data_IF_194035338079
#
_entry.id   IF_194035338079
#
_cell.length_a   1.000
_cell.length_b   1.000
_cell.length_c   1.000
_cell.angle_alpha   90.00
_cell.angle_beta   90.00
_cell.angle_gamma   90.00
#
_symmetry.space_group_name_H-M   'P 1'
#
loop_
_entity.id
_entity.type
_entity.pdbx_description
1 polymer ?
#
# COMPACT_ATOMS: atom_id res chain seq x y z
N UNK A 1 36.76 -33.75 -31.91
CA UNK A 1 36.34 -34.38 -30.91
C UNK A 1 35.87 -33.77 -29.31
N UNK A 2 34.68 -33.02 -28.89
CA UNK A 2 33.62 -33.40 -28.94
C UNK A 2 32.38 -32.15 -29.32
N UNK A 3 32.27 -31.44 -30.83
CA UNK A 3 30.80 -30.45 -30.53
C UNK A 3 29.28 -31.22 -29.86
N UNK A 4 28.68 -30.21 -29.68
CA UNK A 4 27.29 -30.35 -29.53
C UNK A 4 26.61 -30.75 -28.25
N UNK A 5 26.04 -29.79 -27.72
CA UNK A 5 24.37 -30.07 -27.00
C UNK A 5 24.01 -28.58 -26.72
N UNK A 6 22.47 -28.80 -26.73
CA UNK A 6 21.49 -28.40 -28.06
C UNK A 6 21.19 -26.71 -27.33
N UNK A 7 20.71 -26.33 -28.80
CA UNK A 7 19.28 -25.45 -28.59
C UNK A 7 18.65 -26.03 -28.59
N UNK A 8 17.41 -25.44 -27.57
CA UNK A 8 15.70 -25.38 -27.24
C UNK A 8 15.01 -24.63 -27.53
N UNK A 9 13.75 -25.27 -28.04
CA UNK A 9 13.30 -23.68 -28.34
C UNK A 9 12.03 -22.92 -27.78
N UNK A 10 11.70 -21.93 -28.31
CA UNK A 10 10.45 -20.92 -27.74
C UNK A 10 9.29 -22.24 -28.12
N UNK A 11 8.52 -21.76 -27.15
CA UNK A 11 7.06 -21.76 -27.45
C UNK A 11 6.39 -21.00 -26.40
N UNK A 12 5.35 -20.26 -27.40
CA UNK A 12 4.48 -19.35 -26.35
C UNK A 12 3.28 -20.26 -26.49
N UNK A 13 1.95 -19.79 -25.51
CA UNK A 13 0.65 -20.20 -25.78
C UNK A 13 -0.06 -20.74 -24.62
N UNK A 14 -1.26 -20.09 -23.72
CA UNK A 14 -2.36 -19.50 -24.33
C UNK A 14 -3.48 -19.28 -23.12
N UNK A 15 -3.66 -17.81 -23.11
CA UNK A 15 -5.00 -17.33 -22.77
C UNK A 15 -6.03 -18.47 -22.74
N UNK A 16 -6.78 -18.51 -21.61
CA UNK A 16 -8.05 -18.86 -21.34
C UNK A 16 -8.25 -19.35 -19.79
N UNK A 17 -8.91 -18.52 -19.16
CA UNK A 17 -10.13 -19.35 -18.03
C UNK A 17 -11.12 -18.58 -18.44
N UNK A 18 -12.42 -19.27 -18.54
CA UNK A 18 -14.22 -19.12 -19.04
C UNK A 18 -14.52 -18.66 -18.08
N UNK A 19 -15.53 -17.50 -18.53
CA UNK A 19 -16.64 -17.15 -17.86
C UNK A 19 -17.42 -17.89 -18.37
N UNK A 20 -18.66 -18.47 -17.35
CA UNK A 20 -19.70 -19.20 -17.39
C UNK A 20 -20.83 -18.57 -16.26
N UNK A 21 -21.61 -17.53 -16.84
CA UNK A 21 -23.30 -17.91 -16.85
C UNK A 21 -23.88 -18.49 -16.24
N UNK A 22 -24.82 -18.09 -15.94
CA UNK A 22 -26.29 -18.08 -15.89
C UNK A 22 -27.18 -17.40 -14.66
N UNK A 23 -28.01 -16.80 -14.99
CA UNK A 23 -29.37 -16.36 -13.40
C UNK A 23 -30.42 -15.58 -14.31
N UNK A 24 -30.86 -15.87 -14.94
CA UNK A 24 -32.06 -14.82 -15.56
C UNK A 24 -33.35 -14.43 -14.86
N UNK A 25 -33.74 -12.98 -15.12
CA UNK A 25 -35.18 -12.53 -15.18
C UNK A 25 -35.96 -12.80 -13.53
N UNK A 26 -36.12 -11.33 -13.20
CA UNK A 26 -37.80 -10.62 -13.23
C UNK A 26 -37.50 -9.15 -13.14
N UNK A 27 -38.20 -9.09 -14.02
CA UNK A 27 -39.37 -7.35 -14.65
C UNK A 27 -40.62 -7.42 -13.42
N UNK A 28 -40.43 -7.06 -12.53
CA UNK A 28 -42.41 -5.97 -12.07
C UNK A 28 -41.64 -5.72 -10.80
N UNK A 29 -42.38 -4.80 -10.70
CA UNK A 29 -43.53 -3.65 -10.92
C UNK A 29 -43.12 -2.41 -10.15
N UNK A 30 -43.72 -1.33 -11.06
CA UNK A 30 -43.76 -0.12 -10.36
C UNK A 30 -44.86 -0.14 -9.50
N UNK A 31 -45.36 0.32 -8.23
CA UNK A 31 -46.78 1.31 -8.12
C UNK A 31 -46.34 2.64 -7.98
N UNK A 32 -47.11 3.54 -8.39
CA UNK A 32 -47.28 5.02 -8.36
C UNK A 32 -48.00 5.61 -7.34
N UNK A 33 -47.97 6.02 -5.86
CA UNK A 33 -49.20 6.30 -5.13
C UNK A 33 -48.17 6.60 -3.78
N UNK A 34 -48.04 8.18 -3.60
CA UNK A 34 -48.97 9.17 -3.77
C UNK A 34 -49.07 10.57 -2.84
N UNK A 35 -49.20 11.69 -3.24
CA UNK A 35 -49.19 12.70 -2.56
C UNK A 35 -49.55 12.56 -1.14
N UNK A 36 -48.71 13.54 -0.22
CA UNK A 36 -49.31 14.36 0.67
C UNK A 36 -48.41 14.89 1.27
N UNK A 37 -48.45 16.31 0.85
CA UNK A 37 -49.00 17.84 2.15
C UNK A 37 -47.68 18.01 2.85
N UNK A 38 -47.50 19.45 2.62
CA UNK A 38 -46.58 20.31 3.96
C UNK A 38 -46.53 20.01 5.52
N UNK A 39 -45.82 19.97 5.98
CA UNK A 39 -45.89 20.54 7.36
C UNK A 39 -44.16 20.95 7.85
N UNK A 40 -43.90 21.85 8.43
CA UNK A 40 -43.19 23.16 9.06
C UNK A 40 -43.31 22.10 10.38
N UNK A 41 -42.00 21.72 10.82
CA UNK A 41 -41.58 21.22 12.39
C UNK A 41 -39.94 21.65 12.18
N UNK A 42 -39.80 22.53 13.15
CA UNK A 42 -38.78 22.96 13.76
C UNK A 42 -38.49 21.89 14.87
N UNK A 43 -37.10 21.57 14.79
CA UNK A 43 -36.21 20.45 15.91
C UNK A 43 -34.76 20.32 15.20
N UNK A 44 -33.96 21.17 16.41
CA UNK A 44 -32.52 20.87 16.49
C UNK A 44 -31.79 20.07 15.39
N UNK A 45 -30.64 21.30 15.10
CA UNK A 45 -28.98 20.41 15.38
C UNK A 45 -28.87 19.00 16.10
N UNK A 46 -27.64 18.72 15.14
CA UNK A 46 -26.96 17.49 15.39
C UNK A 46 -26.84 16.01 14.47
N UNK A 47 -26.67 16.63 13.40
CA UNK A 47 -25.90 15.55 12.69
C UNK A 47 -24.56 16.14 12.70
N UNK A 48 -23.92 15.11 13.40
CA UNK A 48 -22.14 14.93 13.69
C UNK A 48 -22.14 14.09 11.77
N UNK A 49 -22.23 14.68 11.07
CA UNK A 49 -21.79 14.28 9.83
C UNK A 49 -20.57 13.12 10.12
N UNK A 50 -20.36 12.35 10.08
CA UNK A 50 -19.20 11.02 10.42
C UNK A 50 -18.79 11.10 8.78
N UNK A 51 -17.78 12.28 9.37
CA UNK A 51 -16.65 12.34 8.27
C UNK A 51 -15.91 11.37 7.68
N UNK A 52 -15.63 10.11 6.97
CA UNK A 52 -15.37 9.77 6.39
C UNK A 52 -13.92 10.17 5.68
N UNK A 53 -13.07 10.69 6.59
CA UNK A 53 -11.59 11.43 5.87
C UNK A 53 -11.22 10.18 4.99
N UNK A 54 -10.80 10.22 3.62
CA UNK A 54 -10.58 8.92 3.08
C UNK A 54 -8.81 9.99 2.73
N UNK A 55 -8.09 9.80 3.97
CA UNK A 55 -6.57 10.25 4.05
C UNK A 55 -6.11 9.50 3.04
N UNK A 56 -5.44 10.36 2.28
CA UNK A 56 -4.44 9.82 1.50
C UNK A 56 -3.76 8.64 2.28
N UNK A 57 -3.65 7.48 1.67
CA UNK A 57 -2.83 6.54 3.25
C UNK A 57 -1.41 7.00 3.03
N UNK A 58 -0.74 7.69 3.59
CA UNK A 58 0.68 7.39 3.59
C UNK A 58 0.82 6.44 4.46
N UNK A 59 0.84 5.40 4.31
CA UNK A 59 1.32 4.48 4.76
C UNK A 59 2.51 4.74 5.83
N UNK A 60 2.44 4.99 6.77
CA UNK A 60 3.13 4.94 8.17
C UNK A 60 4.12 3.99 9.04
N UNK A 61 3.44 2.64 8.25
CA UNK A 61 4.17 1.19 8.11
C UNK A 61 5.34 0.91 7.83
N UNK A 62 6.43 0.94 8.39
CA UNK A 62 7.62 0.09 8.00
C UNK A 62 7.33 -1.29 7.23
N UNK A 63 8.18 -1.98 6.30
CA UNK A 63 7.86 -3.03 5.53
C UNK A 63 9.00 -3.91 6.12
N UNK A 64 9.52 -3.75 6.90
CA UNK A 64 10.54 -4.13 8.07
C UNK A 64 9.94 -4.62 9.10
N UNK A 65 9.90 -4.10 9.60
CA UNK A 65 9.72 -3.84 10.90
C UNK A 65 7.96 -4.22 11.46
N UNK A 66 7.07 -3.47 9.90
CA UNK A 66 5.41 -3.82 10.51
C UNK A 66 5.24 -2.91 11.67
N UNK A 67 5.93 -1.66 12.10
CA UNK A 67 5.68 -0.76 13.38
C UNK A 67 5.94 0.65 12.50
N UNK A 68 4.88 1.31 13.21
CA UNK A 68 4.97 2.65 12.88
C UNK A 68 6.12 3.46 12.91
N UNK A 69 6.90 4.00 11.87
CA UNK A 69 8.17 4.36 11.55
C UNK A 69 8.33 5.65 12.54
N UNK A 70 9.68 5.56 13.02
CA UNK A 70 9.92 6.89 13.94
C UNK A 70 10.63 7.75 12.69
N UNK A 71 11.54 7.17 12.16
CA UNK A 71 12.79 8.10 11.52
C UNK A 71 12.82 7.48 10.29
N UNK A 72 11.76 7.85 9.25
CA UNK A 72 11.64 7.54 8.03
C UNK A 72 12.39 7.53 6.92
N UNK A 73 13.41 7.11 6.24
CA UNK A 73 14.17 7.30 5.06
C UNK A 73 13.79 6.31 3.73
N UNK A 74 14.07 6.95 3.10
CA UNK A 74 13.23 7.12 1.54
C UNK A 74 15.32 6.39 0.38
N UNK A 75 14.66 5.23 -0.31
CA UNK A 75 15.59 5.36 -1.16
C UNK A 75 16.01 5.89 -1.97
N UNK A 76 16.71 6.99 -2.43
CA UNK A 76 16.29 8.13 -3.81
C UNK A 76 16.63 6.82 -4.82
N UNK A 77 16.87 5.68 -5.13
CA UNK A 77 16.76 5.01 -6.67
C UNK A 77 15.82 4.31 -6.97
N UNK A 78 14.53 3.89 -5.67
CA UNK A 78 13.46 2.74 -5.49
C UNK A 78 12.52 3.49 -4.82
N UNK A 79 12.73 4.66 -4.59
CA UNK A 79 11.91 5.83 -3.72
C UNK A 79 10.74 5.34 -2.87
N UNK A 80 11.29 4.10 -1.93
CA UNK A 80 10.53 3.29 -0.97
C UNK A 80 11.04 3.46 0.52
N UNK A 81 10.37 3.49 1.33
CA UNK A 81 10.30 4.53 2.34
C UNK A 81 10.81 2.86 3.67
N UNK A 82 11.26 3.30 4.41
CA UNK A 82 11.37 2.36 5.22
C UNK A 82 11.99 3.07 7.05
N UNK A 83 12.03 2.39 7.77
CA UNK A 83 12.73 2.98 9.31
C UNK A 83 14.12 2.93 9.14
N UNK A 84 15.06 3.94 9.72
CA UNK A 84 16.62 4.28 9.59
C UNK A 84 16.97 2.85 10.56
N UNK A 85 16.86 2.43 11.54
CA UNK A 85 17.30 1.97 12.56
C UNK A 85 17.25 0.20 11.56
N UNK A 86 16.20 -0.03 11.38
CA UNK A 86 15.68 -1.27 10.61
C UNK A 86 16.42 -1.78 9.23
N UNK A 87 16.24 -0.45 8.28
CA UNK A 87 17.51 -0.85 7.01
C UNK A 87 18.73 -0.63 7.06
N UNK A 88 19.14 -0.12 8.00
CA UNK A 88 20.70 0.27 8.24
C UNK A 88 20.94 -1.39 8.77
N UNK A 89 20.45 -1.83 10.08
CA UNK A 89 20.24 -3.00 10.47
C UNK A 89 20.21 -4.29 9.61
N UNK A 90 19.41 -4.37 8.53
CA UNK A 90 19.68 -5.30 6.99
C UNK A 90 20.45 -5.06 6.48
N UNK A 91 20.91 -4.01 5.79
CA UNK A 91 21.90 -3.45 5.22
C UNK A 91 23.42 -4.48 5.78
N UNK A 92 23.94 -4.13 6.78
CA UNK A 92 25.06 -4.36 7.81
C UNK A 92 25.13 -5.89 7.87
N UNK A 93 23.40 -6.59 8.26
CA UNK A 93 23.32 -8.15 8.19
C UNK A 93 24.07 -8.70 6.95
N UNK A 94 23.52 -8.53 5.70
CA UNK A 94 23.51 -8.55 4.41
C UNK A 94 25.12 -8.66 3.87
N UNK A 95 25.64 -7.34 4.47
CA UNK A 95 27.09 -6.91 4.17
C UNK A 95 27.91 -8.05 4.99
N UNK A 96 28.10 -8.42 6.19
CA UNK A 96 28.70 -9.28 6.90
C UNK A 96 28.64 -10.73 6.12
N UNK A 97 27.20 -11.31 5.46
CA UNK A 97 27.22 -12.33 4.51
C UNK A 97 27.66 -12.16 3.14
N UNK A 98 28.57 -11.01 3.05
CA UNK A 98 28.89 -10.44 1.65
C UNK A 98 28.03 -10.56 0.55
N UNK A 99 26.69 -10.69 1.11
CA UNK A 99 25.81 -10.24 -0.35
C UNK A 99 25.29 -8.81 -0.26
N UNK A 100 24.73 -8.32 -1.18
CA UNK A 100 24.23 -7.03 -1.29
C UNK A 100 22.86 -7.22 -0.99
N UNK A 101 22.34 -6.24 -0.25
CA UNK A 101 21.06 -5.60 0.42
C UNK A 101 19.95 -5.25 -0.69
N UNK A 102 18.97 -6.23 -0.86
CA UNK A 102 17.94 -6.07 -1.72
C UNK A 102 17.26 -5.08 -1.05
N UNK A 103 16.21 -4.16 -1.62
CA UNK A 103 14.90 -3.88 -1.35
C UNK A 103 13.56 -5.04 -1.02
N UNK A 104 13.45 -4.16 0.46
CA UNK A 104 12.40 -5.36 1.37
C UNK A 104 11.04 -5.14 1.30
N UNK A 105 10.69 -4.31 -0.05
CA UNK A 105 9.48 -3.63 -0.73
C UNK A 105 8.78 -5.10 -1.98
N UNK A 106 7.99 -5.99 -1.73
CA UNK A 106 7.76 -7.16 -2.88
C UNK A 106 7.60 -6.30 -3.89
N UNK A 107 8.06 -7.29 -4.91
CA UNK A 107 7.76 -6.32 -6.27
C UNK A 107 9.05 -5.39 -6.71
N UNK A 108 9.84 -4.93 -5.83
CA UNK A 108 10.82 -3.86 -6.44
C UNK A 108 12.18 -4.54 -7.00
N UNK A 109 12.40 -4.23 -8.20
CA UNK A 109 14.06 -4.77 -8.93
C UNK A 109 14.82 -4.72 -8.42
N UNK A 110 14.87 -3.54 -7.51
CA UNK A 110 16.03 -2.83 -6.89
C UNK A 110 16.76 -4.08 -5.97
N UNK A 111 17.86 -4.28 -6.17
CA UNK A 111 18.96 -5.21 -5.44
C UNK A 111 20.36 -4.48 -4.56
N UNK A 112 20.31 -3.82 -4.81
CA UNK A 112 21.80 -2.80 -4.35
C UNK A 112 21.35 -1.72 -3.61
N UNK A 113 20.75 -1.92 -2.75
CA UNK A 113 20.59 -0.91 -1.47
C UNK A 113 21.68 -0.57 -0.99
N UNK A 114 22.27 0.49 -0.99
CA UNK A 114 23.62 1.34 -0.09
C UNK A 114 23.25 2.24 1.17
N UNK A 115 23.61 2.51 2.38
CA UNK A 115 23.39 3.56 3.00
C UNK A 115 23.32 4.83 2.50
N UNK A 116 24.33 4.95 1.47
CA UNK A 116 24.48 6.17 0.68
C UNK A 116 23.47 7.09 -0.06
N UNK A 117 22.60 5.60 -0.34
CA UNK A 117 21.33 6.10 -1.17
C UNK A 117 20.20 6.49 -0.43
N UNK A 118 20.64 6.61 1.05
CA UNK A 118 19.23 6.52 1.99
C UNK A 118 19.03 7.97 2.22
N UNK A 119 18.11 8.39 2.14
CA UNK A 119 17.81 10.20 2.38
C UNK A 119 16.46 10.55 3.44
N UNK A 120 16.77 10.58 4.60
CA UNK A 120 16.05 11.27 5.76
C UNK A 120 14.71 11.68 4.87
N UNK A 121 13.59 11.49 5.26
CA UNK A 121 11.93 12.12 4.56
C UNK A 121 11.50 12.74 5.65
N UNK A 122 12.04 14.21 5.89
CA UNK A 122 11.52 14.58 6.92
C UNK A 122 9.92 15.08 6.24
N UNK A 123 9.69 15.23 5.26
CA UNK A 123 8.05 15.24 4.92
C UNK A 123 7.20 14.47 5.75
N UNK A 124 7.46 12.84 5.48
CA UNK A 124 6.50 11.48 6.04
C UNK A 124 7.15 12.05 7.48
N UNK A 125 7.91 12.22 8.13
CA UNK A 125 8.55 12.04 9.28
C UNK A 125 7.65 13.38 10.00
N UNK A 126 7.31 14.53 9.54
CA UNK A 126 6.35 15.87 10.05
C UNK A 126 4.63 15.05 9.93
N UNK A 127 4.64 14.36 9.07
CA UNK A 127 3.26 13.55 8.55
C UNK A 127 3.06 12.76 9.88
N UNK A 128 3.87 11.63 10.45
CA UNK A 128 3.71 10.73 11.38
C UNK A 128 3.86 11.76 12.68
N UNK A 129 4.57 12.73 12.88
CA UNK A 129 4.58 13.25 14.05
C UNK A 129 3.05 14.29 14.39
N UNK A 130 2.85 14.21 13.05
CA UNK A 130 1.27 15.23 13.33
C UNK A 130 0.27 14.06 13.53
N UNK A 131 0.52 12.73 13.18
CA UNK A 131 -0.49 12.07 13.00
C UNK A 131 -0.63 11.45 14.67
N UNK A 132 0.31 11.34 15.69
CA UNK A 132 0.51 10.97 16.43
C UNK A 132 -0.05 11.64 17.79
N UNK A 133 0.06 13.73 17.17
CA UNK A 133 -0.62 14.00 18.49
C UNK A 133 -2.09 14.10 17.99
N UNK A 134 -2.58 13.24 17.18
CA UNK A 134 -3.92 13.09 16.74
C UNK A 134 -4.94 12.24 17.32
N UNK A 135 -4.18 11.79 17.47
CA UNK A 135 -4.30 9.93 18.26
C UNK A 135 -3.36 10.14 18.95
N UNK A 136 -3.37 10.27 20.21
CA UNK A 136 -2.57 9.36 21.44
C UNK A 136 -3.31 8.23 21.88
N UNK A 137 -1.65 7.20 21.96
CA UNK A 137 -1.86 5.49 22.32
C UNK A 137 -3.07 5.87 23.77
N UNK A 138 -3.88 4.94 23.38
CA UNK A 138 -4.71 4.83 24.65
C UNK A 138 -4.30 3.87 25.06
N UNK A 139 -3.50 4.15 26.35
CA UNK A 139 -3.10 3.37 27.55
C UNK A 139 -4.18 2.16 28.02
#
# INVERSE_FOLDING_TARGET
MDPEKPSTPFLPFPLSLACETTGAQRLSFFPLDGLQADREADGTEGVDEDMIVTQSQTNFICPITQLEMKKPVKNKVCGHTYEEEAIVRMIESKHKRRKKACCPKIGCSHTDVRMSDLIQDEALRRAIESHKKKHPPSE
#
